data_IF_425431083542
#
_entry.id   IF_425431083542
#
_cell.length_a   1.000
_cell.length_b   1.000
_cell.length_c   1.000
_cell.angle_alpha   90.00
_cell.angle_beta   90.00
_cell.angle_gamma   90.00
#
_symmetry.space_group_name_H-M   'P 1'
#
loop_
_entity.id
_entity.type
_entity.pdbx_description
1 polymer ?
#
# COMPACT_ATOMS: atom_id res chain seq x y z
N UNK A 1 -0.34 5.60 -17.23
CA UNK A 1 0.50 4.55 -17.07
C UNK A 1 0.87 4.75 -14.88
N UNK A 2 0.98 3.71 -14.37
CA UNK A 2 0.83 4.07 -13.22
C UNK A 2 2.08 2.75 -12.75
N UNK A 3 2.88 3.23 -11.38
CA UNK A 3 4.08 2.93 -10.82
C UNK A 3 3.66 1.95 -9.46
N UNK A 4 4.18 0.94 -8.89
CA UNK A 4 4.13 0.60 -7.91
C UNK A 4 4.45 1.53 -6.95
N UNK A 5 4.34 1.78 -5.41
CA UNK A 5 4.35 2.41 -4.40
C UNK A 5 4.23 1.31 -3.37
N UNK A 6 5.27 1.25 -2.84
CA UNK A 6 5.69 0.94 -1.25
C UNK A 6 5.93 1.46 0.04
N UNK A 7 5.41 1.50 1.08
CA UNK A 7 6.06 2.04 2.46
C UNK A 7 7.76 1.86 2.32
N UNK A 8 8.66 2.53 3.16
CA UNK A 8 10.10 2.61 2.85
C UNK A 8 10.16 1.71 4.05
N UNK A 9 11.05 0.54 3.67
CA UNK A 9 11.78 0.01 4.93
C UNK A 9 12.83 0.05 4.91
N UNK A 10 13.77 1.83 4.95
CA UNK A 10 14.84 1.87 4.73
C UNK A 10 15.52 2.49 6.65
N UNK A 11 16.17 1.97 7.05
CA UNK A 11 16.02 2.49 8.71
C UNK A 11 16.56 4.00 8.49
N UNK A 12 17.44 4.51 7.43
CA UNK A 12 17.43 6.08 7.76
C UNK A 12 16.42 7.13 7.15
N UNK A 13 15.07 6.59 6.49
CA UNK A 13 14.09 7.15 6.39
C UNK A 13 13.06 6.89 7.42
N UNK A 14 12.74 5.41 7.59
CA UNK A 14 11.55 5.53 8.75
C UNK A 14 12.18 5.44 10.18
N UNK A 15 13.81 4.88 10.44
CA UNK A 15 14.35 5.04 11.83
C UNK A 15 14.27 3.45 12.35
N UNK A 16 13.69 3.00 12.16
CA UNK A 16 13.09 1.65 12.68
C UNK A 16 14.59 0.70 12.10
N UNK A 17 15.36 -0.04 12.97
CA UNK A 17 16.77 -0.74 12.40
C UNK A 17 16.07 -1.91 11.94
N UNK A 18 15.37 -2.41 12.21
CA UNK A 18 14.59 -3.83 11.39
C UNK A 18 13.94 -4.08 11.07
N UNK A 19 13.18 -2.67 10.73
CA UNK A 19 11.46 -2.55 10.51
C UNK A 19 10.76 -2.70 9.62
N UNK A 20 9.70 -3.83 9.38
CA UNK A 20 8.80 -4.01 7.97
C UNK A 20 7.82 -2.84 8.15
N UNK A 21 7.51 -2.20 9.30
CA UNK A 21 6.97 -1.14 9.76
C UNK A 21 7.20 0.00 10.92
N UNK A 22 6.58 0.88 10.37
CA UNK A 22 6.89 2.11 11.77
C UNK A 22 6.11 2.35 12.81
N UNK A 23 4.85 1.53 12.54
CA UNK A 23 3.72 1.08 13.82
C UNK A 23 2.88 0.63 13.89
N UNK A 24 2.32 -0.03 15.30
CA UNK A 24 1.60 -0.98 15.41
C UNK A 24 0.12 -0.54 15.98
N UNK A 25 -0.99 -1.67 15.76
CA UNK A 25 -1.91 -1.69 16.52
C UNK A 25 -2.02 -3.00 17.98
N UNK A 26 -2.08 -2.49 18.70
CA UNK A 26 -1.62 -3.38 19.87
C UNK A 26 -3.54 -3.08 19.97
N UNK A 27 -3.67 -4.33 20.02
CA UNK A 27 -5.49 -4.89 20.51
C UNK A 27 -6.21 -4.29 21.35
N UNK A 28 -5.87 -4.67 22.56
CA UNK A 28 -6.10 -3.89 23.98
C UNK A 28 -5.90 -2.24 24.20
N UNK A 29 -5.06 -1.82 23.53
CA UNK A 29 -4.86 -0.49 23.55
C UNK A 29 -4.93 0.81 22.60
N UNK A 30 -5.62 0.16 21.31
CA UNK A 30 -5.87 0.64 19.46
C UNK A 30 -7.17 1.17 20.34
N UNK A 31 -8.30 0.04 20.35
CA UNK A 31 -9.29 0.09 20.31
C UNK A 31 -10.20 0.16 21.61
N UNK A 32 -10.72 1.43 21.91
CA UNK A 32 -11.39 1.31 23.26
C UNK A 32 -12.67 0.30 23.70
N UNK A 33 -12.86 -0.55 22.72
CA UNK A 33 -13.88 -1.68 22.96
C UNK A 33 -13.70 -3.04 21.46
N UNK A 34 -13.90 -3.90 21.98
CA UNK A 34 -13.88 -5.14 20.68
C UNK A 34 -15.34 -4.66 19.98
N UNK A 35 -16.21 -4.30 19.67
CA UNK A 35 -17.15 -3.34 19.17
C UNK A 35 -16.34 -2.33 18.17
N UNK A 36 -15.57 -1.60 18.36
CA UNK A 36 -15.06 -0.37 17.90
C UNK A 36 -13.95 -1.70 16.89
N UNK A 37 -13.35 -2.10 17.39
CA UNK A 37 -12.87 -3.69 16.67
C UNK A 37 -13.03 -4.44 15.54
N UNK A 38 -13.96 -4.53 15.54
CA UNK A 38 -14.99 -5.12 14.76
C UNK A 38 -15.08 -4.40 13.20
N UNK A 39 -16.10 -3.32 13.77
CA UNK A 39 -16.46 -1.85 13.36
C UNK A 39 -15.20 -1.53 12.26
N UNK A 40 -13.94 -1.32 13.06
CA UNK A 40 -13.13 -0.68 11.84
C UNK A 40 -12.50 -1.89 11.08
N UNK A 41 -12.12 -3.10 11.43
CA UNK A 41 -12.37 -3.85 10.75
C UNK A 41 -13.21 -4.28 9.32
N UNK A 42 -14.33 -4.22 9.52
CA UNK A 42 -15.85 -4.36 8.79
C UNK A 42 -15.62 -3.08 7.78
N UNK A 43 -15.01 -2.05 8.09
CA UNK A 43 -14.70 -0.87 7.18
C UNK A 43 -13.99 -1.26 6.04
N UNK A 44 -12.94 -1.93 6.38
CA UNK A 44 -11.58 -2.43 5.42
C UNK A 44 -12.26 -3.42 4.58
N UNK A 45 -13.44 -4.48 4.99
CA UNK A 45 -13.80 -5.40 3.87
C UNK A 45 -15.15 -4.79 2.91
N UNK A 46 -15.78 -3.68 4.17
CA UNK A 46 -16.57 -3.30 3.23
C UNK A 46 -16.77 -2.01 3.25
N UNK A 47 -16.29 -1.13 2.29
CA UNK A 47 -16.50 0.61 2.28
C UNK A 47 -17.58 0.90 2.75
N UNK A 48 -18.54 0.84 2.51
CA UNK A 48 -20.06 1.21 2.50
C UNK A 48 -20.40 1.53 3.86
N UNK A 49 -20.25 0.77 4.90
CA UNK A 49 -20.03 0.65 6.14
C UNK A 49 -18.75 2.12 6.98
N UNK A 50 -17.85 2.71 5.85
CA UNK A 50 -17.29 3.71 6.64
C UNK A 50 -17.76 4.81 7.33
N UNK A 51 -19.41 5.16 6.94
CA UNK A 51 -20.17 5.81 7.24
C UNK A 51 -20.63 5.98 8.64
N UNK A 52 -20.58 4.10 9.15
CA UNK A 52 -21.07 3.75 10.30
C UNK A 52 -19.61 3.83 11.21
N UNK A 53 -18.96 4.10 11.26
CA UNK A 53 -17.54 4.44 12.02
C UNK A 53 -17.35 5.62 12.10
N UNK A 54 -18.04 6.34 13.09
CA UNK A 54 -18.35 8.30 13.07
C UNK A 54 -17.52 8.25 14.60
N UNK A 55 -16.82 8.66 14.80
CA UNK A 55 -16.11 9.98 16.06
C UNK A 55 -15.47 8.79 17.52
N UNK A 56 -14.87 7.44 16.51
CA UNK A 56 -14.55 6.50 17.44
C UNK A 56 -13.04 7.20 16.97
N UNK A 57 -11.93 6.64 18.33
CA UNK A 57 -10.73 7.23 18.86
C UNK A 57 -9.99 6.04 18.63
N UNK A 58 -9.19 5.60 17.24
CA UNK A 58 -8.55 4.42 17.18
C UNK A 58 -7.25 4.66 17.43
N UNK A 59 -6.13 4.24 18.28
CA UNK A 59 -4.69 4.75 18.29
C UNK A 59 -4.13 3.34 18.10
N UNK A 60 -3.20 3.52 16.88
CA UNK A 60 -1.65 3.64 16.43
C UNK A 60 -0.48 3.60 17.44
N UNK A 61 0.84 2.77 17.47
CA UNK A 61 1.81 2.99 18.43
C UNK A 61 2.90 2.59 17.48
N UNK A 62 3.65 4.06 17.90
CA UNK A 62 5.10 4.22 16.99
C UNK A 62 6.05 3.02 17.52
N UNK A 63 6.95 2.42 16.64
CA UNK A 63 7.59 1.73 17.18
C UNK A 63 9.02 2.70 18.01
N UNK A 64 10.06 1.81 18.73
CA UNK A 64 11.32 2.39 19.36
C UNK A 64 12.23 2.89 18.18
N UNK A 65 12.28 4.78 18.24
CA UNK A 65 13.14 5.18 17.28
C UNK A 65 12.66 5.33 15.73
N UNK A 66 10.95 5.08 15.34
CA UNK A 66 10.41 5.53 14.49
C UNK A 66 10.11 7.01 14.43
N UNK A 67 10.90 7.46 13.12
CA UNK A 67 10.85 8.76 12.59
C UNK A 67 9.24 8.44 12.20
N UNK A 68 8.36 10.27 12.22
CA UNK A 68 7.30 10.56 12.04
C UNK A 68 7.59 10.88 10.66
N UNK A 69 6.96 10.20 9.46
CA UNK A 69 6.89 10.59 8.10
C UNK A 69 5.26 10.89 7.31
N UNK A 70 5.65 10.93 6.56
CA UNK A 70 3.55 11.50 5.54
C UNK A 70 3.52 9.89 5.40
N UNK A 71 3.68 8.99 4.55
CA UNK A 71 3.10 8.08 4.53
C UNK A 71 4.37 6.52 5.37
N UNK A 72 3.31 6.17 6.21
CA UNK A 72 3.91 5.41 7.56
C UNK A 72 3.31 3.81 7.79
N UNK A 73 4.45 3.28 7.30
CA UNK A 73 4.09 1.38 7.45
C UNK A 73 3.21 1.10 9.14
N UNK A 74 2.16 0.32 8.73
CA UNK A 74 1.87 -0.15 10.31
C UNK A 74 2.14 -1.83 10.02
N UNK A 75 2.08 -2.18 11.19
CA UNK A 75 1.80 -4.07 11.33
C UNK A 75 0.13 -3.96 12.03
N UNK A 76 -1.09 -3.82 10.88
CA UNK A 76 -2.51 -4.33 10.96
C UNK A 76 -3.35 -5.30 10.84
N UNK A 77 -1.82 -6.43 11.77
CA UNK A 77 -2.18 -7.64 11.39
C UNK A 77 -3.04 -8.58 10.71
N UNK A 78 -4.46 -7.73 11.37
CA UNK A 78 -5.26 -8.69 10.45
C UNK A 78 -6.94 -7.90 9.41
N UNK A 79 -6.29 -6.52 9.40
CA UNK A 79 -6.74 -5.55 8.78
C UNK A 79 -5.97 -5.52 6.99
N UNK A 80 -7.05 -5.19 6.49
CA UNK A 80 -6.40 -5.70 4.56
C UNK A 80 -6.55 -3.93 4.01
N UNK A 81 -5.95 -3.40 5.12
CA UNK A 81 -5.42 -1.80 5.04
C UNK A 81 -3.67 -1.32 4.09
N UNK A 82 -3.43 -0.41 4.06
CA UNK A 82 -2.71 -0.24 2.77
C UNK A 82 -1.27 0.33 3.69
N UNK A 83 -1.77 1.30 4.30
CA UNK A 83 -0.78 2.19 5.09
C UNK A 83 -1.48 2.88 6.18
N UNK A 84 -0.96 4.15 6.96
CA UNK A 84 -1.36 5.25 7.53
C UNK A 84 -0.85 6.33 6.48
N UNK A 85 -1.58 7.53 6.17
CA UNK A 85 -0.98 8.65 6.04
C UNK A 85 -1.07 10.11 6.82
N UNK A 86 -0.03 11.01 6.67
CA UNK A 86 -0.62 12.11 7.37
C UNK A 86 -2.00 12.96 6.70
N UNK A 87 -2.14 14.35 7.06
CA UNK A 87 -3.09 14.92 6.60
C UNK A 87 -2.36 15.62 5.44
N UNK A 88 -1.19 15.70 5.50
CA UNK A 88 -0.33 16.57 4.40
C UNK A 88 -0.46 15.56 3.24
N UNK A 89 -0.01 14.20 2.77
CA UNK A 89 -0.44 13.04 2.08
C UNK A 89 -1.78 13.36 1.63
N UNK A 90 -2.82 12.95 2.83
CA UNK A 90 -4.36 13.23 2.48
C UNK A 90 -5.14 13.73 1.91
N UNK A 91 -4.51 15.35 1.56
CA UNK A 91 -4.26 16.62 0.87
C UNK A 91 -4.19 16.58 -0.77
N UNK A 92 -2.96 15.57 -0.71
CA UNK A 92 -2.57 15.66 -2.42
C UNK A 92 -3.58 14.70 -2.14
N UNK A 93 -3.63 13.69 -2.10
CA UNK A 93 -4.45 12.66 -2.69
C UNK A 93 -5.79 12.98 -3.32
N UNK A 94 -6.56 13.79 -2.12
CA UNK A 94 -8.08 14.02 -2.18
C UNK A 94 -8.34 15.11 -3.88
N UNK A 95 -7.32 15.74 -4.11
CA UNK A 95 -7.24 16.24 -5.91
C UNK A 95 -7.45 15.07 -6.92
N UNK A 96 -7.29 14.30 -6.23
CA UNK A 96 -7.29 12.84 -7.75
C UNK A 96 -8.71 12.18 -7.28
N UNK A 97 -9.07 12.01 -8.46
CA UNK A 97 -10.43 10.65 -8.59
C UNK A 97 -9.58 9.57 -8.50
N UNK A 98 -10.05 9.22 -6.81
CA UNK A 98 -9.96 7.64 -6.61
C UNK A 98 -11.26 7.02 -6.08
N UNK A 99 -11.98 6.20 -6.43
CA UNK A 99 -13.41 5.66 -5.87
C UNK A 99 -12.76 5.28 -4.63
N UNK A 100 -13.99 4.69 -4.29
CA UNK A 100 -13.95 3.82 -2.85
C UNK A 100 -12.56 3.65 -1.73
N UNK A 101 -11.91 4.93 -1.95
CA UNK A 101 -10.81 5.71 -0.63
C UNK A 101 -11.61 4.95 0.82
N UNK A 102 -10.70 4.41 1.42
CA UNK A 102 -11.21 4.45 2.74
C UNK A 102 -10.42 4.88 3.68
N UNK A 103 -10.66 5.57 4.09
CA UNK A 103 -9.83 6.88 5.14
C UNK A 103 -10.62 7.13 6.38
N UNK A 104 -9.85 6.57 7.51
CA UNK A 104 -10.35 6.47 8.85
C UNK A 104 -9.02 7.28 9.93
N UNK A 105 -9.83 8.24 10.53
CA UNK A 105 -9.10 8.66 11.20
C UNK A 105 -8.36 7.87 12.59
N UNK A 106 -6.97 8.51 12.30
CA UNK A 106 -5.69 7.36 13.87
C UNK A 106 -4.80 8.31 14.32
N UNK A 107 -5.19 8.54 15.55
CA UNK A 107 -3.86 8.99 16.31
C UNK A 107 -2.79 8.07 16.38
N UNK A 108 -1.89 8.64 16.14
CA UNK A 108 -0.12 8.01 16.32
C UNK A 108 0.50 8.33 17.83
N UNK A 109 0.70 7.27 18.85
CA UNK A 109 1.00 7.75 20.06
C UNK A 109 2.48 7.80 20.07
N UNK A 110 2.82 8.87 20.82
CA UNK A 110 4.05 9.84 20.49
C UNK A 110 4.17 10.64 19.64
N UNK A 111 3.36 10.57 18.75
CA UNK A 111 3.63 11.85 17.05
C UNK A 111 2.73 12.73 17.04
N UNK A 112 2.98 14.03 16.89
CA UNK A 112 2.11 15.21 16.86
C UNK A 112 1.62 15.19 15.49
N UNK A 113 0.30 16.08 15.36
CA UNK A 113 -0.47 16.02 13.68
C UNK A 113 -1.69 14.57 13.63
N UNK A 114 -2.27 14.85 12.45
CA UNK A 114 -2.92 14.26 11.83
C UNK A 114 -3.15 12.89 11.33
N UNK A 115 -3.48 11.81 11.15
CA UNK A 115 -2.84 10.46 10.42
C UNK A 115 -4.64 9.76 9.94
N UNK A 116 -4.49 9.24 9.20
CA UNK A 116 -5.78 8.39 8.31
C UNK A 116 -4.95 7.10 8.76
N UNK A 117 -5.49 6.08 8.56
CA UNK A 117 -5.51 4.91 8.26
C UNK A 117 -5.88 5.04 6.50
N UNK A 118 -5.89 4.10 5.91
CA UNK A 118 -6.21 4.28 4.21
C UNK A 118 -6.07 2.98 3.95
N UNK A 119 -7.30 2.39 3.01
CA UNK A 119 -7.05 1.38 1.76
C UNK A 119 -7.25 2.40 0.30
N UNK A 120 -6.86 1.42 -0.53
CA UNK A 120 -6.97 2.21 -1.52
C UNK A 120 -8.03 1.07 -2.80
N UNK A 121 -8.70 1.39 -3.74
CA UNK A 121 -9.77 0.53 -4.45
C UNK A 121 -8.82 -1.00 -4.53
N UNK A 122 -9.43 -1.87 -4.58
CA UNK A 122 -8.72 -2.93 -4.64
C UNK A 122 -9.48 -4.04 -5.82
N UNK A 123 -8.36 -4.33 -6.95
CA UNK A 123 -9.45 -5.34 -7.92
C UNK A 123 -8.76 -6.72 -7.87
N UNK A 124 -9.09 -8.00 -8.12
CA UNK A 124 -8.60 -8.90 -8.20
C UNK A 124 -7.57 -9.25 -9.55
N UNK A 125 -7.03 -9.89 -9.46
CA UNK A 125 -6.01 -10.00 -10.79
C UNK A 125 -6.77 -10.36 -11.66
N UNK A 126 -7.81 -10.76 -11.84
CA UNK A 126 -8.22 -11.29 -13.41
C UNK A 126 -8.55 -9.93 -14.31
N UNK A 127 -8.19 -8.81 -13.39
CA UNK A 127 -8.39 -7.49 -14.24
C UNK A 127 -7.19 -7.27 -15.24
N UNK A 128 -5.75 -8.06 -15.14
CA UNK A 128 -4.87 -8.39 -15.51
C UNK A 128 -4.91 -9.37 -16.99
N UNK A 129 -3.93 -8.70 -17.70
CA UNK A 129 -4.11 -9.36 -19.28
C UNK A 129 -2.53 -10.18 -19.17
N UNK A 130 -2.74 -11.47 -18.84
CA UNK A 130 -1.70 -12.14 -18.59
C UNK A 130 -1.01 -12.25 -19.82
N UNK A 131 -0.88 -12.41 -20.56
CA UNK A 131 -0.31 -12.64 -21.94
C UNK A 131 0.70 -11.45 -22.36
N UNK A 132 0.35 -10.36 -22.02
CA UNK A 132 0.30 -8.55 -22.49
C UNK A 132 1.16 -8.17 -21.22
N UNK A 133 1.44 -9.02 -20.10
CA UNK A 133 1.96 -8.52 -19.11
C UNK A 133 3.33 -9.50 -19.15
N UNK A 134 4.31 -8.44 -18.35
CA UNK A 134 6.04 -9.44 -18.11
C UNK A 134 6.02 -9.61 -16.36
N UNK A 135 6.38 -10.83 -16.34
CA UNK A 135 6.72 -11.33 -15.02
C UNK A 135 8.35 -11.49 -14.96
N UNK A 136 8.88 -11.39 -14.25
CA UNK A 136 10.37 -12.31 -14.25
C UNK A 136 10.44 -13.20 -12.95
N UNK A 137 11.73 -13.89 -12.86
CA UNK A 137 12.37 -14.44 -11.87
C UNK A 137 13.45 -13.33 -11.38
N UNK A 138 14.01 -13.12 -10.62
CA UNK A 138 15.15 -12.04 -10.11
C UNK A 138 16.15 -13.70 -9.36
N UNK A 139 17.02 -13.57 -10.69
CA UNK A 139 18.68 -14.70 -10.79
C UNK A 139 19.55 -13.91 -10.18
N UNK A 140 20.73 -14.22 -9.19
CA UNK A 140 21.62 -13.74 -8.97
C UNK A 140 22.94 -14.34 -9.87
N UNK A 141 23.13 -13.19 -10.73
CA UNK A 141 24.49 -13.38 -11.68
C UNK A 141 25.66 -13.47 -11.20
N UNK A 142 26.40 -14.97 -10.31
CA UNK A 142 27.53 -14.91 -9.51
C UNK A 142 28.41 -14.41 -10.10
N UNK A 143 28.67 -14.17 -11.78
CA UNK A 143 30.10 -13.70 -11.95
C UNK A 143 30.14 -12.25 -11.89
N UNK A 144 29.06 -11.59 -12.16
CA UNK A 144 28.74 -10.11 -12.29
C UNK A 144 28.55 -9.74 -10.50
N UNK A 145 28.24 -10.55 -9.68
CA UNK A 145 27.34 -10.37 -8.36
C UNK A 145 26.02 -9.45 -8.49
N UNK A 146 25.21 -9.66 -9.40
CA UNK A 146 24.38 -8.93 -9.95
C UNK A 146 22.68 -9.43 -9.91
N UNK A 147 21.67 -8.73 -9.32
CA UNK A 147 20.27 -9.30 -10.08
C UNK A 147 19.88 -9.46 -11.54
N UNK A 148 19.43 -10.48 -11.95
CA UNK A 148 19.02 -10.31 -13.25
C UNK A 148 18.23 -11.14 -13.58
N UNK A 149 17.13 -10.35 -14.81
CA UNK A 149 15.54 -10.49 -14.54
C UNK A 149 15.43 -11.59 -15.76
N UNK A 150 15.16 -12.65 -15.24
CA UNK A 150 14.65 -14.04 -16.34
C UNK A 150 12.94 -13.66 -16.83
N UNK A 151 13.04 -13.41 -17.77
CA UNK A 151 11.16 -13.42 -18.51
C UNK A 151 10.49 -14.78 -18.33
N UNK A 152 9.14 -14.59 -17.69
CA UNK A 152 8.83 -15.60 -17.26
C UNK A 152 7.32 -15.34 -18.09
N UNK A 153 6.88 -15.94 -19.23
CA UNK A 153 5.71 -15.93 -19.66
C UNK A 153 4.52 -16.71 -18.35
N UNK A 154 3.57 -15.95 -18.55
CA UNK A 154 2.28 -16.31 -17.76
C UNK A 154 1.07 -16.05 -18.28
N UNK A 155 -0.11 -16.70 -18.82
CA UNK A 155 -0.97 -17.01 -19.20
C UNK A 155 -2.69 -16.68 -18.43
N UNK A 156 -2.52 -17.44 -17.56
CA UNK A 156 -3.37 -16.93 -16.77
C UNK A 156 -3.50 -16.89 -15.25
N UNK A 157 -4.95 -16.17 -14.27
CA UNK A 157 -4.45 -16.26 -13.11
C UNK A 157 -4.03 -17.39 -12.49
N UNK A 158 -4.30 -18.08 -12.99
CA UNK A 158 -4.04 -19.73 -11.74
C UNK A 158 -2.84 -19.59 -11.59
N UNK A 159 -1.62 -19.37 -13.49
CA UNK A 159 -0.65 -20.39 -13.10
C UNK A 159 0.21 -18.81 -12.67
N UNK A 160 -0.25 -17.96 -12.41
CA UNK A 160 -0.07 -16.89 -11.50
C UNK A 160 -0.04 -17.02 -9.71
N UNK A 161 -1.10 -17.56 -9.96
CA UNK A 161 -1.05 -18.13 -8.12
C UNK A 161 0.14 -18.97 -7.84
N UNK A 162 -0.03 -20.00 -8.59
CA UNK A 162 1.16 -20.93 -8.46
C UNK A 162 2.66 -20.46 -8.09
N UNK A 163 2.55 -19.47 -8.97
CA UNK A 163 4.60 -18.80 -8.97
C UNK A 163 4.35 -17.32 -8.22
N UNK A 164 3.63 -16.68 -7.79
CA UNK A 164 3.51 -15.70 -7.10
C UNK A 164 4.52 -15.11 -6.14
N UNK A 165 4.91 -16.33 -5.46
CA UNK A 165 6.17 -16.14 -4.83
C UNK A 165 7.38 -15.95 -4.90
N UNK A 166 7.42 -16.07 -6.24
CA UNK A 166 9.37 -16.32 -7.15
C UNK A 166 9.00 -15.97 -8.08
N UNK A 167 8.08 -14.66 -8.38
CA UNK A 167 8.33 -13.86 -9.27
C UNK A 167 7.80 -12.49 -9.22
N UNK A 168 7.91 -11.34 -10.18
CA UNK A 168 8.14 -10.35 -9.84
C UNK A 168 7.33 -9.40 -10.35
N UNK A 169 6.08 -8.82 -10.96
CA UNK A 169 5.70 -8.10 -11.64
C UNK A 169 6.62 -7.09 -12.60
N UNK A 170 6.82 -6.60 -13.43
CA UNK A 170 7.46 -5.61 -14.04
C UNK A 170 6.74 -4.86 -14.93
N UNK A 171 5.66 -5.35 -15.97
CA UNK A 171 4.78 -4.78 -16.29
C UNK A 171 3.39 -5.64 -16.60
N UNK A 172 2.47 -4.65 -16.12
CA UNK A 172 1.13 -5.14 -15.75
C UNK A 172 0.00 -4.41 -17.09
N UNK A 173 0.06 -5.43 -17.58
CA UNK A 173 -0.99 -4.94 -19.04
C UNK A 173 -2.44 -5.48 -18.47
N UNK A 174 -3.41 -4.51 -18.60
CA UNK A 174 -4.75 -4.76 -18.08
C UNK A 174 -5.75 -5.23 -18.99
N UNK A 175 -7.05 -6.10 -18.83
CA UNK A 175 -8.06 -6.31 -19.90
C UNK A 175 -9.19 -5.28 -19.89
N UNK A 176 -8.94 -4.49 -18.96
CA UNK A 176 -10.26 -3.69 -19.01
C UNK A 176 -9.75 -2.28 -18.51
N UNK A 177 -10.26 -0.72 -18.67
CA UNK A 177 -9.98 0.52 -18.54
C UNK A 177 -10.23 0.55 -17.13
N UNK A 178 -9.38 1.00 -16.29
CA UNK A 178 -9.61 1.59 -14.49
C UNK A 178 -9.53 3.33 -14.68
N UNK A 179 -10.36 4.16 -14.26
CA UNK A 179 -10.71 5.16 -13.77
C UNK A 179 -9.67 5.79 -12.53
N UNK A 180 -9.40 4.84 -11.70
CA UNK A 180 -8.77 5.13 -10.46
C UNK A 180 -7.49 5.46 -10.57
N UNK A 181 -7.15 6.64 -10.21
CA UNK A 181 -5.68 7.11 -10.02
C UNK A 181 -4.69 6.40 -9.25
N UNK A 182 -5.15 5.90 -8.30
CA UNK A 182 -4.30 5.09 -7.37
C UNK A 182 -5.20 3.80 -7.01
N UNK A 183 -4.64 2.27 -7.29
CA UNK A 183 -5.35 1.30 -6.74
C UNK A 183 -4.80 0.46 -6.46
N UNK A 184 -4.83 -0.93 -5.54
CA UNK A 184 -4.29 -1.93 -5.56
C UNK A 184 -4.60 -3.35 -6.13
N UNK A 185 -3.66 -3.90 -7.00
CA UNK A 185 -4.12 -5.30 -7.70
C UNK A 185 -3.88 -6.34 -6.50
N UNK A 186 -4.50 -6.86 -5.95
CA UNK A 186 -4.41 -8.35 -4.79
C UNK A 186 -3.45 -8.86 -5.92
N UNK A 187 -2.28 -9.27 -4.91
CA UNK A 187 -0.86 -10.28 -4.74
C UNK A 187 -0.19 -9.41 -5.63
N UNK A 188 -0.59 -8.15 -6.12
CA UNK A 188 0.71 -7.79 -7.31
C UNK A 188 1.31 -6.62 -6.48
N UNK A 189 0.57 -5.59 -6.41
CA UNK A 189 0.91 -4.65 -5.30
C UNK A 189 0.21 -3.35 -5.40
N UNK A 190 0.49 -2.26 -4.86
CA UNK A 190 -0.37 -0.96 -4.37
C UNK A 190 0.11 0.42 -5.76
N UNK A 191 -0.29 1.13 -7.12
CA UNK A 191 -0.25 1.07 -7.99
C UNK A 191 -0.45 2.72 -7.87
N UNK A 192 0.35 3.77 -8.07
CA UNK A 192 -0.01 5.67 -8.30
C UNK A 192 0.23 5.89 -9.59
N UNK A 193 -0.89 6.26 -9.85
CA UNK A 193 -0.28 7.24 -11.59
C UNK A 193 0.72 8.33 -11.22
N UNK A 194 1.35 8.59 -12.41
CA UNK A 194 2.66 9.45 -12.64
C UNK A 194 1.89 11.08 -11.92
N UNK A 195 1.07 11.48 -12.02
CA UNK A 195 0.39 12.85 -11.28
C UNK A 195 0.79 12.68 -9.84
N UNK A 196 -0.02 11.94 -9.03
CA UNK A 196 0.07 11.70 -7.81
C UNK A 196 1.56 11.26 -7.43
N UNK A 197 2.53 10.98 -8.14
CA UNK A 197 3.88 10.49 -7.59
C UNK A 197 4.47 12.46 -7.91
N UNK A 198 4.41 12.77 -8.95
CA UNK A 198 4.66 14.03 -9.05
C UNK A 198 4.21 15.06 -8.18
N UNK A 199 3.01 15.07 -7.52
CA UNK A 199 2.97 16.09 -6.30
C UNK A 199 3.45 15.37 -5.08
N UNK A 200 3.66 14.12 -4.97
CA UNK A 200 3.96 13.64 -3.82
C UNK A 200 5.59 14.10 -3.93
N UNK A 201 6.52 14.40 -4.88
CA UNK A 201 7.79 14.59 -5.05
C UNK A 201 8.02 16.17 -4.50
N UNK A 202 7.13 17.12 -5.65
CA UNK A 202 7.05 18.69 -5.41
C UNK A 202 6.64 18.70 -3.41
N UNK A 203 5.46 18.41 -2.88
CA UNK A 203 4.83 18.64 -2.00
C UNK A 203 6.43 17.71 -0.67
N UNK A 204 7.28 16.93 -1.38
CA UNK A 204 8.25 15.96 -0.30
C UNK A 204 7.76 15.64 0.55
N UNK A 205 6.70 14.54 -0.08
CA UNK A 205 5.85 13.36 0.89
C UNK A 205 7.02 12.47 1.48
N UNK A 206 7.17 12.12 2.32
CA UNK A 206 8.11 11.30 2.82
C UNK A 206 7.69 9.82 3.21
N UNK A 207 8.44 8.58 3.43
CA UNK A 207 7.94 7.57 3.71
C UNK A 207 7.74 6.02 3.17
N UNK A 208 7.91 7.44 1.83
CA UNK A 208 7.92 5.41 0.91
C UNK A 208 8.60 5.25 -0.47
N UNK A 209 8.37 3.87 -0.88
CA UNK A 209 9.65 3.93 -2.31
C UNK A 209 9.08 3.46 -3.59
N UNK A 210 9.37 3.72 -4.73
CA UNK A 210 8.97 3.84 -5.71
C UNK A 210 9.50 2.35 -6.03
N UNK A 211 8.81 1.38 -7.04
CA UNK A 211 9.38 0.14 -7.44
C UNK A 211 9.41 -0.69 -8.89
N UNK A 212 10.20 -0.85 -9.70
CA UNK A 212 10.08 -0.97 -11.11
C UNK A 212 9.00 -2.11 -11.60
N UNK A 213 7.86 -2.15 -11.28
CA UNK A 213 6.63 -2.71 -11.69
C UNK A 213 5.78 -1.29 -12.19
N UNK A 214 5.46 -1.31 -13.47
CA UNK A 214 4.42 -0.37 -13.94
C UNK A 214 2.71 -0.99 -14.32
N UNK A 215 1.70 -0.12 -14.46
CA UNK A 215 0.36 -0.77 -14.98
C UNK A 215 0.06 0.15 -16.26
N UNK A 216 0.29 -0.54 -17.22
CA UNK A 216 -0.63 0.20 -18.38
C UNK A 216 -1.83 -0.16 -18.40
N UNK A 217 -2.48 1.19 -18.15
CA UNK A 217 -3.82 1.48 -18.16
C UNK A 217 -4.14 1.97 -19.05
#
# INVERSE_FOLDING_TARGET
>A
MLQEVRTSCEPAVIGVRNGLYQTEFIDARSFPSKDVKDKFADVFTNPLNLSAFKDECVKAFALKRAKQTDIVSCDSGIFDLDFLISQKAADVIKSFKINNLIKVPVEIDGWSGKYFTVSFPKYSVNIVNFPESIFVYQDCDKEQGKFIDIVRSINAPDEYGDLMTQIVPRKISLSQKIEDKAFHINGMGLFFSRDILDAFLSEQISGFSLHDAFVLA
#
